data_IF_014070730220
#
_entry.id   IF_014070730220
#
_cell.length_a   1.000
_cell.length_b   1.000
_cell.length_c   1.000
_cell.angle_alpha   90.00
_cell.angle_beta   90.00
_cell.angle_gamma   90.00
#
_symmetry.space_group_name_H-M   'P 1'
#
loop_
_entity.id
_entity.type
_entity.pdbx_description
1 polymer ?
2 branched ?
3 non-polymer ?
4 water ?
#
# COMPACT_ATOMS: atom_id res chain seq x y z
N UNK A 12 -31.61 5.42 2.55
CA UNK A 12 -30.19 5.13 2.93
C UNK A 12 -29.99 3.67 3.30
N UNK A 13 -30.84 3.16 4.20
CA UNK A 13 -30.74 1.77 4.60
C UNK A 13 -30.93 0.94 3.34
N UNK A 14 -31.64 1.55 2.38
CA UNK A 14 -31.91 0.94 1.09
C UNK A 14 -30.63 0.88 0.26
N UNK A 15 -29.85 1.96 0.29
CA UNK A 15 -28.59 2.03 -0.45
C UNK A 15 -27.65 0.96 0.11
N UNK A 16 -27.69 0.81 1.43
CA UNK A 16 -26.88 -0.19 2.12
C UNK A 16 -27.28 -1.60 1.69
N UNK A 17 -28.59 -1.83 1.51
CA UNK A 17 -29.08 -3.12 1.08
C UNK A 17 -28.51 -3.44 -0.31
N UNK A 18 -28.62 -2.49 -1.23
CA UNK A 18 -28.09 -2.69 -2.58
C UNK A 18 -26.57 -2.85 -2.57
N UNK A 19 -25.92 -2.04 -1.76
CA UNK A 19 -24.48 -2.09 -1.68
C UNK A 19 -23.81 -1.71 -2.99
N UNK A 20 -22.56 -2.13 -3.14
CA UNK A 20 -21.78 -1.85 -4.32
C UNK A 20 -22.33 -2.47 -5.61
N UNK A 21 -22.35 -1.70 -6.70
CA UNK A 21 -22.87 -2.26 -7.96
C UNK A 21 -22.06 -3.50 -8.35
N UNK A 22 -22.69 -4.40 -9.10
CA UNK A 22 -22.01 -5.61 -9.53
C UNK A 22 -20.83 -5.30 -10.43
N UNK A 23 -20.91 -4.18 -11.15
CA UNK A 23 -19.84 -3.79 -12.07
C UNK A 23 -18.55 -3.44 -11.33
N UNK A 24 -18.65 -3.19 -10.02
CA UNK A 24 -17.48 -2.84 -9.20
C UNK A 24 -16.92 -4.03 -8.42
N UNK A 25 -15.68 -4.41 -8.69
CA UNK A 25 -15.09 -5.55 -7.98
C UNK A 25 -14.81 -5.21 -6.52
N UNK A 26 -14.51 -6.24 -5.73
CA UNK A 26 -14.21 -6.05 -4.32
C UNK A 26 -12.94 -5.23 -4.14
N UNK A 27 -11.96 -5.48 -5.00
CA UNK A 27 -10.70 -4.76 -4.91
C UNK A 27 -10.84 -3.26 -5.11
N UNK A 28 -11.53 -2.85 -6.18
CA UNK A 28 -11.67 -1.42 -6.41
C UNK A 28 -12.67 -0.77 -5.47
N UNK A 29 -13.62 -1.54 -4.94
CA UNK A 29 -14.56 -0.98 -4.00
C UNK A 29 -13.78 -0.67 -2.73
N UNK A 30 -12.93 -1.62 -2.33
CA UNK A 30 -12.09 -1.48 -1.14
C UNK A 30 -11.20 -0.23 -1.26
N UNK A 31 -10.47 -0.11 -2.35
CA UNK A 31 -9.60 1.05 -2.55
C UNK A 31 -10.39 2.37 -2.52
N UNK A 32 -11.54 2.39 -3.17
CA UNK A 32 -12.40 3.57 -3.20
C UNK A 32 -12.74 3.98 -1.77
N UNK A 33 -13.21 3.01 -0.99
CA UNK A 33 -13.59 3.23 0.41
C UNK A 33 -12.38 3.74 1.21
N UNK A 34 -11.23 3.09 1.01
CA UNK A 34 -10.01 3.46 1.71
C UNK A 34 -9.63 4.91 1.35
N UNK A 35 -9.81 5.26 0.09
CA UNK A 35 -9.48 6.59 -0.40
C UNK A 35 -10.40 7.65 0.19
N UNK A 36 -11.70 7.38 0.17
CA UNK A 36 -12.66 8.31 0.73
C UNK A 36 -12.32 8.57 2.19
N UNK A 37 -12.02 7.51 2.94
CA UNK A 37 -11.68 7.68 4.34
C UNK A 37 -10.40 8.50 4.52
N UNK A 38 -9.40 8.24 3.68
CA UNK A 38 -8.13 8.97 3.78
C UNK A 38 -8.36 10.48 3.64
N UNK A 39 -9.16 10.87 2.65
CA UNK A 39 -9.42 12.28 2.38
C UNK A 39 -10.25 12.89 3.50
N UNK A 40 -11.21 12.11 3.99
CA UNK A 40 -12.06 12.55 5.07
C UNK A 40 -11.18 12.88 6.30
N UNK A 41 -10.48 11.86 6.79
CA UNK A 41 -9.61 12.02 7.96
C UNK A 41 -8.57 13.11 7.77
N UNK A 42 -8.06 13.27 6.55
CA UNK A 42 -7.06 14.29 6.28
C UNK A 42 -7.65 15.68 6.52
N UNK A 43 -8.92 15.85 6.13
CA UNK A 43 -9.59 17.13 6.32
C UNK A 43 -9.81 17.36 7.81
N UNK A 44 -10.29 16.34 8.51
CA UNK A 44 -10.53 16.47 9.94
C UNK A 44 -9.23 16.86 10.64
N UNK A 45 -8.16 16.14 10.35
CA UNK A 45 -6.87 16.42 10.96
C UNK A 45 -6.40 17.84 10.68
N UNK A 46 -6.50 18.27 9.43
CA UNK A 46 -6.08 19.62 9.05
C UNK A 46 -6.83 20.65 9.89
N UNK A 47 -8.10 20.38 10.14
CA UNK A 47 -8.93 21.28 10.94
C UNK A 47 -8.37 21.40 12.34
N UNK A 48 -8.18 20.26 13.01
CA UNK A 48 -7.62 20.28 14.36
C UNK A 48 -6.26 20.99 14.39
N UNK A 49 -5.40 20.68 13.43
CA UNK A 49 -4.07 21.32 13.37
C UNK A 49 -4.18 22.84 13.16
N UNK A 50 -5.16 23.26 12.37
CA UNK A 50 -5.35 24.68 12.12
C UNK A 50 -5.82 25.37 13.40
N UNK A 51 -6.75 24.70 14.08
CA UNK A 51 -7.32 25.20 15.33
C UNK A 51 -6.23 25.30 16.39
N UNK A 52 -5.39 24.28 16.43
CA UNK A 52 -4.31 24.22 17.38
C UNK A 52 -3.34 25.38 17.13
N UNK A 53 -3.12 25.71 15.85
CA UNK A 53 -2.21 26.79 15.48
C UNK A 53 -2.79 28.11 15.95
N UNK A 54 -4.05 28.37 15.62
CA UNK A 54 -4.70 29.61 16.02
C UNK A 54 -4.65 29.76 17.54
N UNK A 55 -4.84 28.65 18.25
CA UNK A 55 -4.82 28.68 19.70
C UNK A 55 -3.47 29.14 20.23
N UNK A 56 -2.38 28.63 19.68
CA UNK A 56 -1.06 29.03 20.14
C UNK A 56 -0.91 30.55 20.00
N UNK A 57 -1.27 31.04 18.82
CA UNK A 57 -1.16 32.46 18.50
C UNK A 57 -1.88 33.40 19.47
N UNK A 58 -3.10 33.05 19.85
CA UNK A 58 -3.89 33.87 20.76
C UNK A 58 -3.63 33.44 22.20
N UNK A 59 -2.55 32.71 22.41
CA UNK A 59 -2.20 32.22 23.73
C UNK A 59 -0.85 32.75 24.18
N UNK A 60 -0.12 33.33 23.23
CA UNK A 60 1.20 33.88 23.52
C UNK A 60 1.16 34.80 24.74
N UNK A 61 0.00 35.40 24.98
CA UNK A 61 -0.17 36.32 26.12
C UNK A 61 -1.03 35.71 27.23
N UNK A 62 -0.57 34.60 27.80
CA UNK A 62 -1.31 33.92 28.86
C UNK A 62 -0.37 33.22 29.87
N UNK A 63 -0.94 32.68 30.96
CA UNK A 63 -0.15 31.98 31.99
C UNK A 63 0.42 30.67 31.45
N UNK A 64 1.63 30.33 31.87
CA UNK A 64 2.28 29.10 31.43
C UNK A 64 1.34 27.91 31.57
N UNK A 65 0.71 27.79 32.73
CA UNK A 65 -0.22 26.69 32.99
C UNK A 65 -1.33 26.59 31.95
N UNK A 66 -1.94 27.73 31.63
CA UNK A 66 -3.01 27.75 30.65
C UNK A 66 -2.53 27.36 29.26
N UNK A 67 -1.26 27.59 28.96
CA UNK A 67 -0.71 27.22 27.66
C UNK A 67 -0.64 25.69 27.59
N UNK A 68 0.03 25.10 28.56
CA UNK A 68 0.15 23.64 28.64
C UNK A 68 -1.22 23.01 28.52
N UNK A 69 -2.21 23.63 29.17
CA UNK A 69 -3.58 23.13 29.14
C UNK A 69 -4.12 23.11 27.71
N UNK A 70 -3.80 24.16 26.94
CA UNK A 70 -4.22 24.25 25.55
C UNK A 70 -3.59 23.09 24.78
N UNK A 71 -2.29 22.91 24.95
CA UNK A 71 -1.57 21.83 24.29
C UNK A 71 -2.23 20.48 24.54
N UNK A 72 -2.37 20.09 25.80
CA UNK A 72 -3.00 18.83 26.13
C UNK A 72 -4.39 18.70 25.52
N UNK A 73 -5.07 19.82 25.33
CA UNK A 73 -6.40 19.79 24.75
C UNK A 73 -6.33 19.29 23.31
N UNK A 74 -5.50 19.93 22.50
CA UNK A 74 -5.36 19.51 21.12
C UNK A 74 -4.66 18.16 20.96
N UNK A 75 -3.69 17.86 21.82
CA UNK A 75 -3.01 16.57 21.72
C UNK A 75 -4.00 15.44 22.05
N UNK A 76 -4.97 15.73 22.91
CA UNK A 76 -6.01 14.77 23.28
C UNK A 76 -7.01 14.57 22.16
N UNK A 77 -7.35 15.66 21.48
CA UNK A 77 -8.28 15.57 20.36
C UNK A 77 -7.61 14.74 19.26
N UNK A 78 -6.30 14.84 19.14
CA UNK A 78 -5.57 14.10 18.12
C UNK A 78 -5.40 12.62 18.50
N UNK A 79 -5.22 12.36 19.79
CA UNK A 79 -5.08 11.00 20.29
C UNK A 79 -6.29 10.18 19.85
N UNK A 80 -7.47 10.73 20.16
CA UNK A 80 -8.74 10.13 19.84
C UNK A 80 -8.90 9.95 18.33
N UNK A 81 -8.54 10.98 17.56
CA UNK A 81 -8.63 10.92 16.11
C UNK A 81 -7.73 9.81 15.58
N UNK A 82 -6.51 9.73 16.11
CA UNK A 82 -5.58 8.69 15.69
C UNK A 82 -6.16 7.30 15.96
N UNK A 83 -6.86 7.16 17.09
CA UNK A 83 -7.45 5.89 17.47
C UNK A 83 -8.65 5.56 16.59
N UNK A 84 -9.31 6.61 16.09
CA UNK A 84 -10.45 6.42 15.22
C UNK A 84 -9.94 5.95 13.87
N UNK A 85 -8.86 6.57 13.41
CA UNK A 85 -8.25 6.23 12.13
C UNK A 85 -7.70 4.82 12.16
N UNK A 86 -7.08 4.45 13.28
CA UNK A 86 -6.51 3.11 13.44
C UNK A 86 -7.64 2.05 13.49
N UNK A 87 -8.69 2.32 14.25
CA UNK A 87 -9.81 1.38 14.36
C UNK A 87 -10.58 1.20 13.04
N UNK A 88 -10.82 2.31 12.37
CA UNK A 88 -11.50 2.33 11.08
C UNK A 88 -10.74 1.52 10.01
N UNK A 89 -9.43 1.73 9.94
CA UNK A 89 -8.59 1.02 8.98
C UNK A 89 -8.63 -0.50 9.24
N UNK A 90 -8.56 -0.89 10.52
CA UNK A 90 -8.58 -2.29 10.91
C UNK A 90 -9.88 -2.98 10.47
N UNK A 91 -10.99 -2.26 10.61
CA UNK A 91 -12.30 -2.79 10.23
C UNK A 91 -12.28 -3.01 8.72
N UNK A 92 -11.84 -2.00 7.98
CA UNK A 92 -11.76 -2.07 6.53
C UNK A 92 -10.89 -3.27 6.06
N UNK A 93 -9.68 -3.38 6.58
CA UNK A 93 -8.75 -4.47 6.21
C UNK A 93 -9.33 -5.85 6.55
N UNK A 94 -10.11 -5.88 7.63
CA UNK A 94 -10.78 -7.07 8.16
C UNK A 94 -11.82 -7.57 7.16
N UNK A 95 -12.74 -6.68 6.79
CA UNK A 95 -13.79 -6.99 5.85
C UNK A 95 -13.23 -7.42 4.49
N UNK A 96 -12.21 -6.71 4.03
CA UNK A 96 -11.58 -6.99 2.75
C UNK A 96 -10.90 -8.35 2.71
N UNK A 97 -10.15 -8.68 3.76
CA UNK A 97 -9.43 -9.96 3.80
C UNK A 97 -10.38 -11.14 3.81
N UNK A 98 -11.44 -11.03 4.61
CA UNK A 98 -12.44 -12.07 4.73
C UNK A 98 -13.18 -12.28 3.39
N UNK A 99 -13.37 -11.20 2.64
CA UNK A 99 -14.04 -11.29 1.35
C UNK A 99 -13.12 -11.89 0.28
N UNK A 100 -11.85 -11.52 0.32
CA UNK A 100 -10.91 -12.03 -0.68
C UNK A 100 -10.80 -13.55 -0.53
N UNK A 101 -10.70 -14.02 0.72
CA UNK A 101 -10.60 -15.45 0.99
C UNK A 101 -11.83 -16.20 0.50
N UNK A 102 -12.99 -15.61 0.74
CA UNK A 102 -14.27 -16.20 0.32
C UNK A 102 -14.36 -16.28 -1.21
N UNK A 103 -13.97 -15.21 -1.89
CA UNK A 103 -14.02 -15.22 -3.33
C UNK A 103 -13.06 -16.27 -3.93
N UNK A 104 -11.91 -16.45 -3.31
CA UNK A 104 -10.96 -17.44 -3.79
C UNK A 104 -11.52 -18.85 -3.62
N UNK A 105 -12.15 -19.12 -2.49
CA UNK A 105 -12.71 -20.45 -2.30
C UNK A 105 -13.87 -20.65 -3.25
N UNK A 106 -14.73 -19.63 -3.40
CA UNK A 106 -15.86 -19.72 -4.31
C UNK A 106 -15.41 -19.96 -5.76
N UNK A 107 -14.38 -19.25 -6.21
CA UNK A 107 -13.91 -19.44 -7.58
C UNK A 107 -13.29 -20.83 -7.78
N UNK A 108 -12.62 -21.35 -6.76
CA UNK A 108 -12.00 -22.67 -6.85
C UNK A 108 -13.11 -23.71 -6.94
N UNK A 109 -14.10 -23.61 -6.06
CA UNK A 109 -15.23 -24.53 -6.03
C UNK A 109 -16.01 -24.51 -7.33
N UNK A 110 -16.14 -23.35 -7.94
CA UNK A 110 -16.89 -23.28 -9.20
C UNK A 110 -16.04 -23.86 -10.34
N UNK A 111 -14.73 -23.65 -10.25
CA UNK A 111 -13.83 -24.18 -11.28
C UNK A 111 -13.87 -25.72 -11.18
N UNK A 112 -13.81 -26.23 -9.94
CA UNK A 112 -13.84 -27.66 -9.68
C UNK A 112 -15.07 -28.32 -10.34
N UNK A 113 -16.25 -27.73 -10.10
CA UNK A 113 -17.50 -28.24 -10.68
C UNK A 113 -17.42 -28.18 -12.22
N UNK A 114 -16.85 -27.11 -12.76
CA UNK A 114 -16.75 -27.02 -14.21
C UNK A 114 -15.91 -28.15 -14.78
N UNK A 115 -14.74 -28.37 -14.17
CA UNK A 115 -13.83 -29.42 -14.59
C UNK A 115 -14.59 -30.75 -14.54
N UNK A 116 -15.22 -31.01 -13.39
CA UNK A 116 -15.98 -32.23 -13.20
C UNK A 116 -17.11 -32.43 -14.23
N UNK A 117 -17.81 -31.36 -14.56
CA UNK A 117 -18.88 -31.45 -15.54
C UNK A 117 -18.37 -31.80 -16.93
N UNK A 118 -17.21 -31.26 -17.29
CA UNK A 118 -16.61 -31.54 -18.59
C UNK A 118 -16.17 -33.00 -18.68
N UNK A 119 -15.66 -33.53 -17.55
CA UNK A 119 -15.21 -34.91 -17.50
C UNK A 119 -16.38 -35.88 -17.50
N UNK A 120 -17.56 -35.38 -17.20
CA UNK A 120 -18.75 -36.22 -17.14
C UNK A 120 -19.72 -36.00 -18.31
N UNK A 121 -19.28 -35.33 -19.36
CA UNK A 121 -20.16 -35.07 -20.50
C UNK A 121 -20.21 -36.26 -21.47
N UNK A 122 -21.37 -36.93 -21.57
CA UNK A 122 -21.57 -38.10 -22.44
C UNK A 122 -20.35 -38.32 -23.33
N UNK A 123 -20.19 -37.53 -24.41
CA UNK A 123 -18.97 -37.80 -25.16
C UNK A 123 -17.99 -36.77 -24.61
N UNK A 124 -17.17 -37.13 -23.62
CA UNK A 124 -16.24 -36.13 -23.08
C UNK A 124 -15.48 -35.44 -24.21
N UNK A 125 -15.53 -34.12 -24.22
CA UNK A 125 -14.83 -33.33 -25.23
C UNK A 125 -13.47 -32.94 -24.68
N UNK A 126 -12.43 -33.20 -25.47
CA UNK A 126 -11.06 -32.90 -25.07
C UNK A 126 -10.79 -31.42 -24.76
N UNK A 127 -10.96 -30.56 -25.76
CA UNK A 127 -10.71 -29.13 -25.61
C UNK A 127 -11.41 -28.48 -24.43
N UNK A 128 -12.63 -28.91 -24.16
CA UNK A 128 -13.41 -28.37 -23.04
C UNK A 128 -12.86 -28.85 -21.70
N UNK A 129 -12.61 -30.15 -21.58
CA UNK A 129 -12.05 -30.69 -20.36
C UNK A 129 -10.70 -30.05 -20.06
N UNK A 130 -9.96 -29.75 -21.12
CA UNK A 130 -8.65 -29.14 -21.00
C UNK A 130 -8.77 -27.71 -20.50
N UNK A 131 -9.65 -26.92 -21.12
CA UNK A 131 -9.86 -25.53 -20.70
C UNK A 131 -10.39 -25.49 -19.26
N UNK A 132 -11.20 -26.48 -18.90
CA UNK A 132 -11.79 -26.58 -17.57
C UNK A 132 -10.72 -26.88 -16.51
N UNK A 133 -9.92 -27.91 -16.78
CA UNK A 133 -8.83 -28.29 -15.87
C UNK A 133 -7.87 -27.11 -15.75
N UNK A 134 -7.70 -26.39 -16.85
CA UNK A 134 -6.82 -25.23 -16.86
C UNK A 134 -7.34 -24.17 -15.88
N UNK A 135 -8.63 -23.90 -15.98
CA UNK A 135 -9.29 -22.92 -15.11
C UNK A 135 -9.21 -23.34 -13.64
N UNK A 136 -9.42 -24.63 -13.39
CA UNK A 136 -9.33 -25.15 -12.04
C UNK A 136 -7.92 -24.94 -11.50
N UNK A 137 -6.92 -25.32 -12.29
CA UNK A 137 -5.52 -25.17 -11.87
C UNK A 137 -5.19 -23.71 -11.57
N UNK A 138 -5.71 -22.79 -12.37
CA UNK A 138 -5.46 -21.37 -12.13
C UNK A 138 -6.14 -20.93 -10.85
N UNK A 139 -7.29 -21.52 -10.54
CA UNK A 139 -8.00 -21.15 -9.32
C UNK A 139 -7.17 -21.53 -8.10
N UNK A 140 -6.61 -22.74 -8.14
CA UNK A 140 -5.77 -23.21 -7.04
C UNK A 140 -4.50 -22.34 -6.96
N UNK A 141 -3.93 -22.01 -8.11
CA UNK A 141 -2.73 -21.19 -8.16
C UNK A 141 -2.98 -19.83 -7.53
N UNK A 142 -4.19 -19.31 -7.71
CA UNK A 142 -4.55 -18.02 -7.15
C UNK A 142 -4.50 -18.10 -5.63
N UNK A 143 -4.98 -19.20 -5.06
CA UNK A 143 -4.96 -19.36 -3.62
C UNK A 143 -3.54 -19.53 -3.10
N UNK A 144 -2.72 -20.25 -3.87
CA UNK A 144 -1.33 -20.47 -3.52
C UNK A 144 -0.55 -19.15 -3.54
N UNK A 145 -0.79 -18.35 -4.58
CA UNK A 145 -0.11 -17.05 -4.73
C UNK A 145 -0.53 -16.17 -3.59
N UNK A 146 -1.83 -16.20 -3.27
CA UNK A 146 -2.35 -15.38 -2.18
C UNK A 146 -1.72 -15.73 -0.86
N UNK A 147 -1.53 -17.03 -0.61
CA UNK A 147 -0.91 -17.49 0.62
C UNK A 147 0.55 -17.00 0.69
N UNK A 148 1.30 -17.19 -0.40
CA UNK A 148 2.69 -16.77 -0.42
C UNK A 148 2.83 -15.27 -0.26
N UNK A 149 2.08 -14.54 -1.09
CA UNK A 149 2.11 -13.08 -1.09
C UNK A 149 1.78 -12.48 0.28
N UNK A 150 0.70 -12.94 0.91
CA UNK A 150 0.35 -12.43 2.23
C UNK A 150 1.46 -12.63 3.27
N UNK A 151 2.09 -13.80 3.21
CA UNK A 151 3.19 -14.13 4.12
C UNK A 151 4.39 -13.21 3.78
N UNK A 152 4.70 -13.11 2.48
CA UNK A 152 5.78 -12.26 2.00
C UNK A 152 5.50 -10.81 2.41
N UNK A 153 4.22 -10.44 2.44
CA UNK A 153 3.83 -9.09 2.81
C UNK A 153 3.98 -8.82 4.31
N UNK A 154 3.59 -9.78 5.12
CA UNK A 154 3.69 -9.65 6.58
C UNK A 154 5.15 -9.59 6.98
N UNK A 155 6.00 -10.29 6.23
CA UNK A 155 7.44 -10.28 6.49
C UNK A 155 8.00 -8.91 6.13
N UNK A 156 7.48 -8.33 5.05
CA UNK A 156 7.95 -7.04 4.58
C UNK A 156 7.58 -5.86 5.48
N UNK A 157 6.60 -6.05 6.36
CA UNK A 157 6.19 -4.96 7.24
C UNK A 157 5.91 -5.33 8.69
N UNK A 158 6.24 -6.56 9.10
CA UNK A 158 6.01 -6.98 10.48
C UNK A 158 6.62 -8.36 10.75
N UNK A 159 7.97 -8.42 10.88
CA UNK A 159 8.78 -9.61 11.13
C UNK A 159 8.41 -10.52 12.29
N UNK A 160 8.01 -9.95 13.42
CA UNK A 160 7.63 -10.77 14.57
C UNK A 160 6.40 -11.60 14.22
N UNK A 161 5.55 -11.04 13.36
CA UNK A 161 4.34 -11.73 12.95
C UNK A 161 4.60 -12.79 11.87
N UNK A 162 5.55 -12.51 10.98
CA UNK A 162 5.88 -13.46 9.91
C UNK A 162 6.33 -14.80 10.51
N UNK A 163 7.17 -14.71 11.52
CA UNK A 163 7.72 -15.88 12.22
C UNK A 163 6.64 -16.84 12.71
N UNK A 164 5.54 -16.27 13.19
CA UNK A 164 4.43 -17.08 13.70
C UNK A 164 3.53 -17.63 12.59
N UNK A 165 3.78 -17.23 11.35
CA UNK A 165 2.97 -17.69 10.23
C UNK A 165 3.60 -18.88 9.51
N UNK A 166 4.92 -19.02 9.65
CA UNK A 166 5.67 -20.07 8.98
C UNK A 166 4.98 -21.42 8.88
N UNK A 167 4.76 -22.06 10.01
CA UNK A 167 4.14 -23.37 10.03
C UNK A 167 2.79 -23.37 9.32
N UNK A 168 1.94 -22.38 9.59
CA UNK A 168 0.63 -22.32 8.95
C UNK A 168 0.76 -22.27 7.43
N UNK A 169 1.65 -21.41 6.93
CA UNK A 169 1.88 -21.30 5.50
C UNK A 169 2.35 -22.65 4.96
N UNK A 170 3.32 -23.26 5.65
CA UNK A 170 3.88 -24.57 5.26
C UNK A 170 2.75 -25.60 5.05
N UNK A 171 1.88 -25.69 6.04
CA UNK A 171 0.75 -26.60 6.04
C UNK A 171 -0.29 -26.28 4.94
N UNK A 172 -0.66 -25.02 4.81
CA UNK A 172 -1.65 -24.63 3.80
C UNK A 172 -1.19 -24.88 2.36
N UNK A 173 0.08 -24.59 2.08
CA UNK A 173 0.59 -24.84 0.75
C UNK A 173 0.53 -26.33 0.41
N UNK A 174 0.76 -27.18 1.41
CA UNK A 174 0.70 -28.62 1.15
C UNK A 174 -0.76 -29.04 0.89
N UNK A 175 -1.68 -28.45 1.64
CA UNK A 175 -3.11 -28.75 1.46
C UNK A 175 -3.48 -28.48 0.01
N UNK A 176 -3.12 -27.31 -0.50
CA UNK A 176 -3.43 -26.95 -1.88
C UNK A 176 -2.86 -27.95 -2.87
N UNK A 177 -1.61 -28.35 -2.64
CA UNK A 177 -0.97 -29.27 -3.55
C UNK A 177 -1.61 -30.65 -3.53
N UNK A 178 -2.09 -31.09 -2.36
CA UNK A 178 -2.76 -32.38 -2.26
C UNK A 178 -4.12 -32.32 -2.94
N UNK A 179 -4.81 -31.19 -2.80
CA UNK A 179 -6.11 -31.00 -3.42
C UNK A 179 -5.93 -31.14 -4.92
N UNK A 180 -4.94 -30.43 -5.46
CA UNK A 180 -4.64 -30.49 -6.89
C UNK A 180 -4.40 -31.93 -7.36
N UNK A 181 -3.61 -32.70 -6.60
CA UNK A 181 -3.34 -34.09 -6.99
C UNK A 181 -4.63 -34.90 -6.99
N UNK A 182 -5.42 -34.75 -5.92
CA UNK A 182 -6.68 -35.47 -5.81
C UNK A 182 -7.62 -35.13 -6.96
N UNK A 183 -7.60 -33.87 -7.39
CA UNK A 183 -8.47 -33.45 -8.46
C UNK A 183 -8.03 -34.06 -9.79
N UNK A 184 -6.72 -34.14 -10.00
CA UNK A 184 -6.19 -34.73 -11.22
C UNK A 184 -6.61 -36.19 -11.29
N UNK A 185 -6.72 -36.81 -10.11
CA UNK A 185 -7.11 -38.21 -10.04
C UNK A 185 -8.50 -38.44 -10.62
N UNK A 186 -9.31 -37.39 -10.69
CA UNK A 186 -10.64 -37.53 -11.25
C UNK A 186 -10.53 -37.99 -12.71
N UNK A 187 -9.36 -37.76 -13.31
CA UNK A 187 -9.12 -38.16 -14.69
C UNK A 187 -8.89 -39.67 -14.82
N UNK A 188 -8.19 -40.26 -13.85
CA UNK A 188 -7.90 -41.69 -13.85
C UNK A 188 -9.18 -42.49 -14.09
N UNK A 189 -10.31 -41.88 -13.79
CA UNK A 189 -11.61 -42.52 -13.98
C UNK A 189 -11.89 -42.87 -15.45
N UNK A 190 -11.31 -42.10 -16.37
CA UNK A 190 -11.51 -42.33 -17.79
C UNK A 190 -10.16 -42.53 -18.47
N UNK A 191 -9.64 -43.77 -18.44
CA UNK A 191 -8.35 -44.08 -19.06
C UNK A 191 -8.23 -43.60 -20.51
N UNK A 192 -9.19 -43.97 -21.34
CA UNK A 192 -9.20 -43.59 -22.74
C UNK A 192 -9.00 -42.08 -22.85
N UNK A 193 -9.71 -41.35 -21.99
CA UNK A 193 -9.64 -39.88 -21.96
C UNK A 193 -8.29 -39.43 -21.42
N UNK A 194 -7.85 -40.06 -20.35
CA UNK A 194 -6.58 -39.74 -19.71
C UNK A 194 -5.46 -39.93 -20.72
N UNK A 195 -5.65 -40.87 -21.65
CA UNK A 195 -4.64 -41.14 -22.66
C UNK A 195 -4.45 -39.96 -23.61
N UNK A 196 -5.47 -39.69 -24.43
CA UNK A 196 -5.41 -38.60 -25.40
C UNK A 196 -4.88 -37.29 -24.82
N UNK A 197 -5.23 -37.03 -23.57
CA UNK A 197 -4.83 -35.80 -22.90
C UNK A 197 -3.50 -35.88 -22.14
N UNK A 198 -2.97 -37.08 -21.99
CA UNK A 198 -1.71 -37.29 -21.27
C UNK A 198 -0.67 -36.21 -21.60
N UNK A 199 -0.41 -35.96 -22.89
CA UNK A 199 0.56 -34.93 -23.28
C UNK A 199 0.11 -33.50 -22.94
N UNK A 200 -1.15 -33.20 -23.24
CA UNK A 200 -1.72 -31.88 -22.99
C UNK A 200 -1.54 -31.45 -21.54
N UNK A 201 -2.05 -32.28 -20.63
CA UNK A 201 -1.96 -32.01 -19.20
C UNK A 201 -0.50 -32.00 -18.73
N UNK A 202 0.32 -32.84 -19.34
CA UNK A 202 1.74 -32.94 -19.00
C UNK A 202 2.40 -31.57 -19.17
N UNK A 203 2.00 -30.84 -20.20
CA UNK A 203 2.55 -29.51 -20.44
C UNK A 203 2.05 -28.58 -19.35
N UNK A 204 0.76 -28.69 -19.04
CA UNK A 204 0.13 -27.88 -18.01
C UNK A 204 0.86 -27.96 -16.68
N UNK A 205 1.01 -29.17 -16.16
CA UNK A 205 1.68 -29.40 -14.88
C UNK A 205 2.80 -28.39 -14.67
N UNK A 206 3.47 -28.00 -15.75
CA UNK A 206 4.56 -27.04 -15.69
C UNK A 206 4.03 -25.65 -15.33
N UNK B 12 26.25 -3.61 -16.21
CA UNK B 12 25.69 -3.57 -14.82
C UNK B 12 25.92 -2.18 -14.22
N UNK B 13 27.18 -1.86 -13.91
CA UNK B 13 27.50 -0.56 -13.34
C UNK B 13 27.14 0.58 -14.27
N UNK B 14 27.12 0.31 -15.56
CA UNK B 14 26.80 1.33 -16.56
C UNK B 14 25.30 1.57 -16.61
N UNK B 15 24.51 0.51 -16.56
CA UNK B 15 23.05 0.63 -16.58
C UNK B 15 22.58 1.33 -15.30
N UNK B 16 23.26 1.04 -14.20
CA UNK B 16 22.90 1.70 -12.95
C UNK B 16 23.14 3.22 -13.09
N UNK B 17 24.26 3.60 -13.71
CA UNK B 17 24.56 5.03 -13.91
C UNK B 17 23.45 5.71 -14.69
N UNK B 18 23.06 5.11 -15.81
CA UNK B 18 22.01 5.69 -16.63
C UNK B 18 20.67 5.69 -15.90
N UNK B 19 20.48 4.73 -14.99
CA UNK B 19 19.24 4.65 -14.24
C UNK B 19 18.02 4.41 -15.13
N UNK B 20 16.83 4.63 -14.57
CA UNK B 20 15.58 4.42 -15.30
C UNK B 20 15.39 5.42 -16.42
N UNK B 21 14.70 5.01 -17.49
CA UNK B 21 14.46 5.90 -18.63
C UNK B 21 13.55 7.06 -18.24
N UNK B 22 13.60 8.13 -19.03
CA UNK B 22 12.78 9.31 -18.77
C UNK B 22 11.31 9.01 -18.80
N UNK B 23 10.92 8.11 -19.70
CA UNK B 23 9.53 7.69 -19.85
C UNK B 23 8.89 7.27 -18.52
N UNK B 24 9.70 6.74 -17.61
CA UNK B 24 9.22 6.22 -16.33
C UNK B 24 9.29 7.14 -15.11
N UNK B 25 8.12 7.45 -14.53
CA UNK B 25 8.05 8.32 -13.35
C UNK B 25 8.55 7.57 -12.11
N UNK B 26 8.91 8.33 -11.07
CA UNK B 26 9.39 7.75 -9.83
C UNK B 26 8.32 6.82 -9.24
N UNK B 27 7.10 7.32 -9.16
CA UNK B 27 5.98 6.54 -8.64
C UNK B 27 5.88 5.20 -9.38
N UNK B 28 5.87 5.30 -10.71
CA UNK B 28 5.80 4.14 -11.59
C UNK B 28 7.00 3.20 -11.38
N UNK B 29 8.21 3.74 -11.39
CA UNK B 29 9.40 2.93 -11.16
C UNK B 29 9.38 2.27 -9.79
N UNK B 30 8.86 2.98 -8.78
CA UNK B 30 8.78 2.43 -7.43
C UNK B 30 7.87 1.17 -7.39
N UNK B 31 6.66 1.27 -7.94
CA UNK B 31 5.72 0.15 -7.95
C UNK B 31 6.30 -1.07 -8.67
N UNK B 32 6.84 -0.86 -9.87
CA UNK B 32 7.42 -1.93 -10.67
C UNK B 32 8.58 -2.62 -9.95
N UNK B 33 9.39 -1.86 -9.23
CA UNK B 33 10.51 -2.42 -8.50
C UNK B 33 9.93 -3.23 -7.33
N UNK B 34 8.93 -2.66 -6.67
CA UNK B 34 8.27 -3.30 -5.54
C UNK B 34 7.65 -4.62 -5.97
N UNK B 35 7.00 -4.62 -7.15
CA UNK B 35 6.36 -5.83 -7.66
C UNK B 35 7.40 -6.90 -8.08
N UNK B 36 8.47 -6.49 -8.74
CA UNK B 36 9.51 -7.45 -9.14
C UNK B 36 10.05 -8.17 -7.90
N UNK B 37 10.31 -7.41 -6.84
CA UNK B 37 10.84 -8.00 -5.62
C UNK B 37 9.83 -8.95 -4.98
N UNK B 38 8.56 -8.55 -4.98
CA UNK B 38 7.50 -9.37 -4.40
C UNK B 38 7.44 -10.73 -5.09
N UNK B 39 7.46 -10.72 -6.42
CA UNK B 39 7.40 -11.96 -7.18
C UNK B 39 8.63 -12.84 -6.92
N UNK B 40 9.80 -12.23 -6.91
CA UNK B 40 11.07 -12.92 -6.65
C UNK B 40 11.01 -13.61 -5.28
N UNK B 41 10.56 -12.88 -4.27
CA UNK B 41 10.49 -13.46 -2.94
C UNK B 41 9.41 -14.56 -2.84
N UNK B 42 8.31 -14.42 -3.57
CA UNK B 42 7.27 -15.45 -3.53
C UNK B 42 7.84 -16.77 -4.06
N UNK B 43 8.60 -16.70 -5.15
CA UNK B 43 9.23 -17.88 -5.72
C UNK B 43 10.20 -18.54 -4.72
N UNK B 44 11.08 -17.74 -4.14
CA UNK B 44 12.07 -18.22 -3.17
C UNK B 44 11.35 -18.93 -2.03
N UNK B 45 10.37 -18.24 -1.45
CA UNK B 45 9.61 -18.81 -0.35
C UNK B 45 8.96 -20.14 -0.74
N UNK B 46 8.35 -20.17 -1.92
CA UNK B 46 7.68 -21.39 -2.36
C UNK B 46 8.71 -22.54 -2.42
N UNK B 47 9.87 -22.28 -3.02
CA UNK B 47 10.91 -23.31 -3.11
C UNK B 47 11.31 -23.83 -1.74
N UNK B 48 11.54 -22.93 -0.80
CA UNK B 48 11.93 -23.38 0.53
C UNK B 48 10.82 -24.25 1.10
N UNK B 49 9.59 -23.75 1.04
CA UNK B 49 8.42 -24.47 1.53
C UNK B 49 8.28 -25.86 0.91
N UNK B 50 8.56 -26.00 -0.37
CA UNK B 50 8.47 -27.32 -1.01
C UNK B 50 9.54 -28.27 -0.49
N UNK B 51 10.76 -27.76 -0.29
CA UNK B 51 11.86 -28.58 0.23
C UNK B 51 11.51 -29.08 1.63
N UNK B 52 11.07 -28.16 2.47
CA UNK B 52 10.69 -28.47 3.83
C UNK B 52 9.63 -29.58 3.87
N UNK B 53 8.65 -29.49 2.97
CA UNK B 53 7.59 -30.50 2.91
C UNK B 53 8.20 -31.86 2.55
N UNK B 54 9.06 -31.86 1.54
CA UNK B 54 9.71 -33.08 1.10
C UNK B 54 10.49 -33.65 2.28
N UNK B 55 11.23 -32.79 3.00
CA UNK B 55 11.99 -33.28 4.15
C UNK B 55 11.05 -33.93 5.18
N UNK B 56 9.90 -33.30 5.42
CA UNK B 56 8.93 -33.86 6.35
C UNK B 56 8.56 -35.27 5.94
N UNK B 57 8.39 -35.47 4.63
CA UNK B 57 8.05 -36.78 4.10
C UNK B 57 9.17 -37.76 4.41
N UNK B 58 10.34 -37.47 3.87
CA UNK B 58 11.54 -38.29 4.04
C UNK B 58 11.97 -38.61 5.47
N UNK B 59 11.72 -37.70 6.40
CA UNK B 59 12.21 -37.92 7.77
C UNK B 59 11.30 -38.54 8.82
N UNK B 60 10.12 -39.00 8.43
CA UNK B 60 9.23 -39.63 9.40
C UNK B 60 10.06 -40.64 10.19
N UNK B 61 11.00 -41.26 9.49
CA UNK B 61 11.88 -42.26 10.08
C UNK B 61 13.32 -41.77 10.27
N UNK B 62 13.53 -41.02 11.36
CA UNK B 62 14.82 -40.50 11.75
C UNK B 62 14.73 -40.27 13.25
N UNK B 63 15.87 -40.25 13.96
CA UNK B 63 15.84 -40.01 15.41
C UNK B 63 15.36 -38.61 15.75
N UNK B 64 14.55 -38.50 16.81
CA UNK B 64 13.99 -37.24 17.28
C UNK B 64 14.98 -36.07 17.13
N UNK B 65 16.18 -36.26 17.66
CA UNK B 65 17.21 -35.22 17.58
C UNK B 65 17.40 -34.74 16.14
N UNK B 66 17.53 -35.68 15.22
CA UNK B 66 17.72 -35.35 13.81
C UNK B 66 16.52 -34.63 13.21
N UNK B 67 15.32 -35.07 13.57
CA UNK B 67 14.10 -34.43 13.06
C UNK B 67 14.03 -32.99 13.54
N UNK B 68 14.48 -32.75 14.77
CA UNK B 68 14.45 -31.40 15.34
C UNK B 68 15.44 -30.51 14.61
N UNK B 69 16.61 -31.06 14.26
CA UNK B 69 17.61 -30.30 13.53
C UNK B 69 17.04 -29.87 12.18
N UNK B 70 16.46 -30.84 11.46
CA UNK B 70 15.84 -30.59 10.15
C UNK B 70 14.83 -29.44 10.22
N UNK B 71 14.01 -29.45 11.25
CA UNK B 71 13.03 -28.40 11.44
C UNK B 71 13.77 -27.07 11.63
N UNK B 72 14.71 -27.04 12.57
CA UNK B 72 15.48 -25.84 12.84
C UNK B 72 16.16 -25.36 11.56
N UNK B 73 16.67 -26.31 10.80
CA UNK B 73 17.33 -25.99 9.55
C UNK B 73 16.40 -25.19 8.61
N UNK B 74 15.15 -25.62 8.45
CA UNK B 74 14.24 -24.89 7.58
C UNK B 74 13.70 -23.59 8.18
N UNK B 75 13.41 -23.61 9.48
CA UNK B 75 12.92 -22.42 10.19
C UNK B 75 14.02 -21.35 10.12
N UNK B 76 15.26 -21.83 10.21
CA UNK B 76 16.42 -20.97 10.17
C UNK B 76 16.56 -20.30 8.80
N UNK B 77 16.21 -21.02 7.75
CA UNK B 77 16.32 -20.47 6.41
C UNK B 77 15.18 -19.47 6.14
N UNK B 78 14.00 -19.74 6.71
CA UNK B 78 12.88 -18.85 6.51
C UNK B 78 13.11 -17.54 7.26
N UNK B 79 13.76 -17.64 8.41
CA UNK B 79 14.08 -16.48 9.23
C UNK B 79 15.00 -15.56 8.43
N UNK B 80 16.07 -16.14 7.89
CA UNK B 80 17.01 -15.36 7.08
C UNK B 80 16.27 -14.71 5.91
N UNK B 81 15.36 -15.46 5.30
CA UNK B 81 14.59 -14.96 4.17
C UNK B 81 13.66 -13.81 4.61
N UNK B 82 13.07 -13.95 5.79
CA UNK B 82 12.17 -12.93 6.33
C UNK B 82 12.95 -11.61 6.58
N UNK B 83 14.15 -11.71 7.13
CA UNK B 83 14.97 -10.56 7.42
C UNK B 83 15.41 -9.86 6.13
N UNK B 84 15.64 -10.63 5.08
CA UNK B 84 16.04 -10.05 3.80
C UNK B 84 14.86 -9.33 3.15
N UNK B 85 13.67 -9.89 3.26
CA UNK B 85 12.46 -9.29 2.67
C UNK B 85 12.24 -7.95 3.35
N UNK B 86 12.25 -7.99 4.67
CA UNK B 86 12.06 -6.80 5.49
C UNK B 86 13.10 -5.71 5.18
N UNK B 87 14.38 -6.06 5.23
CA UNK B 87 15.41 -5.07 4.97
C UNK B 87 15.31 -4.46 3.59
N UNK B 88 15.00 -5.31 2.63
CA UNK B 88 14.83 -4.92 1.23
C UNK B 88 13.67 -3.91 1.10
N UNK B 89 12.58 -4.13 1.83
CA UNK B 89 11.45 -3.22 1.75
C UNK B 89 11.80 -1.87 2.37
N UNK B 90 12.46 -1.91 3.52
CA UNK B 90 12.84 -0.68 4.21
C UNK B 90 13.72 0.18 3.30
N UNK B 91 14.59 -0.47 2.53
CA UNK B 91 15.45 0.27 1.63
C UNK B 91 14.62 0.89 0.49
N UNK B 92 13.72 0.09 -0.09
CA UNK B 92 12.88 0.56 -1.18
C UNK B 92 12.02 1.76 -0.72
N UNK B 93 11.43 1.63 0.47
CA UNK B 93 10.58 2.66 1.05
C UNK B 93 11.38 3.93 1.33
N UNK B 94 12.61 3.76 1.80
CA UNK B 94 13.46 4.89 2.14
C UNK B 94 13.89 5.62 0.86
N UNK B 95 14.38 4.88 -0.13
CA UNK B 95 14.77 5.50 -1.38
C UNK B 95 13.61 6.34 -1.95
N UNK B 96 12.42 5.76 -2.02
CA UNK B 96 11.24 6.43 -2.58
C UNK B 96 10.83 7.67 -1.80
N UNK B 97 10.80 7.56 -0.47
CA UNK B 97 10.42 8.69 0.38
C UNK B 97 11.39 9.86 0.19
N UNK B 98 12.67 9.53 0.10
CA UNK B 98 13.69 10.54 -0.08
C UNK B 98 13.51 11.24 -1.42
N UNK B 99 13.11 10.50 -2.44
CA UNK B 99 12.92 11.09 -3.76
C UNK B 99 11.66 11.95 -3.82
N UNK B 100 10.63 11.56 -3.06
CA UNK B 100 9.38 12.29 -3.06
C UNK B 100 9.58 13.65 -2.40
N UNK B 101 10.28 13.66 -1.28
CA UNK B 101 10.54 14.91 -0.57
C UNK B 101 11.49 15.85 -1.34
N UNK B 102 12.45 15.28 -2.08
CA UNK B 102 13.40 16.10 -2.84
C UNK B 102 12.68 16.78 -3.99
N UNK B 103 11.79 16.05 -4.64
CA UNK B 103 11.06 16.61 -5.75
C UNK B 103 10.18 17.81 -5.27
N UNK B 104 9.51 17.64 -4.13
CA UNK B 104 8.65 18.69 -3.59
C UNK B 104 9.48 19.93 -3.23
N UNK B 105 10.65 19.71 -2.62
CA UNK B 105 11.50 20.84 -2.28
C UNK B 105 11.99 21.50 -3.55
N UNK B 106 12.39 20.68 -4.51
CA UNK B 106 12.88 21.22 -5.77
C UNK B 106 11.82 22.07 -6.47
N UNK B 107 10.58 21.59 -6.47
CA UNK B 107 9.52 22.33 -7.14
C UNK B 107 9.19 23.61 -6.42
N UNK B 108 9.28 23.60 -5.10
CA UNK B 108 8.98 24.81 -4.34
C UNK B 108 10.02 25.88 -4.65
N UNK B 109 11.30 25.47 -4.64
CA UNK B 109 12.38 26.41 -4.92
C UNK B 109 12.32 26.95 -6.35
N UNK B 110 11.95 26.11 -7.30
CA UNK B 110 11.89 26.59 -8.69
C UNK B 110 10.73 27.59 -8.77
N UNK B 111 9.61 27.27 -8.14
CA UNK B 111 8.45 28.14 -8.14
C UNK B 111 8.79 29.46 -7.44
N UNK B 112 9.54 29.39 -6.34
CA UNK B 112 9.91 30.62 -5.64
C UNK B 112 10.73 31.53 -6.57
N UNK B 113 11.71 30.96 -7.25
CA UNK B 113 12.53 31.74 -8.17
C UNK B 113 11.67 32.39 -9.25
N UNK B 114 10.65 31.67 -9.72
CA UNK B 114 9.78 32.23 -10.74
C UNK B 114 8.94 33.39 -10.22
N UNK B 115 8.44 33.25 -8.99
CA UNK B 115 7.63 34.29 -8.36
C UNK B 115 8.50 35.52 -8.21
N UNK B 116 9.71 35.32 -7.73
CA UNK B 116 10.66 36.39 -7.53
C UNK B 116 10.96 37.14 -8.84
N UNK B 117 11.17 36.39 -9.93
CA UNK B 117 11.48 36.97 -11.24
C UNK B 117 10.34 37.85 -11.75
N UNK B 118 9.11 37.38 -11.61
CA UNK B 118 7.97 38.14 -12.06
C UNK B 118 7.86 39.43 -11.25
N UNK B 119 8.22 39.35 -9.97
CA UNK B 119 8.17 40.50 -9.08
C UNK B 119 9.23 41.55 -9.42
N UNK B 120 10.37 41.11 -9.95
CA UNK B 120 11.48 42.00 -10.27
C UNK B 120 11.57 42.45 -11.72
N UNK B 121 10.45 42.50 -12.43
CA UNK B 121 10.48 42.96 -13.81
C UNK B 121 10.40 44.49 -13.79
N UNK B 122 10.95 45.15 -14.82
CA UNK B 122 10.91 46.62 -14.88
C UNK B 122 9.45 47.02 -14.70
N UNK B 123 8.56 46.55 -15.60
CA UNK B 123 7.15 46.91 -15.44
C UNK B 123 6.42 45.62 -15.01
N UNK B 124 6.43 45.31 -13.70
CA UNK B 124 5.77 44.12 -13.15
C UNK B 124 4.34 43.88 -13.62
N UNK B 125 4.15 42.84 -14.44
CA UNK B 125 2.85 42.50 -14.98
C UNK B 125 2.02 41.67 -13.99
N UNK B 126 0.99 42.29 -13.42
CA UNK B 126 0.14 41.63 -12.44
C UNK B 126 -0.35 40.24 -12.86
N UNK B 127 -0.48 40.03 -14.16
CA UNK B 127 -0.93 38.75 -14.69
C UNK B 127 0.11 37.67 -14.45
N UNK B 128 1.36 37.98 -14.79
CA UNK B 128 2.49 37.08 -14.65
C UNK B 128 2.84 36.82 -13.18
N UNK B 129 2.70 37.86 -12.36
CA UNK B 129 2.99 37.75 -10.95
C UNK B 129 1.96 36.82 -10.33
N UNK B 130 0.68 37.06 -10.66
CA UNK B 130 -0.38 36.24 -10.13
C UNK B 130 -0.19 34.75 -10.46
N UNK B 131 0.21 34.47 -11.70
CA UNK B 131 0.44 33.10 -12.14
C UNK B 131 1.66 32.45 -11.46
N UNK B 132 2.73 33.21 -11.26
CA UNK B 132 3.92 32.68 -10.61
C UNK B 132 3.61 32.38 -9.13
N UNK B 133 2.87 33.29 -8.51
CA UNK B 133 2.48 33.14 -7.11
C UNK B 133 1.59 31.91 -6.96
N UNK B 134 0.69 31.72 -7.92
CA UNK B 134 -0.21 30.58 -7.89
C UNK B 134 0.58 29.27 -7.88
N UNK B 135 1.52 29.13 -8.80
CA UNK B 135 2.36 27.93 -8.89
C UNK B 135 3.14 27.69 -7.58
N UNK B 136 3.60 28.78 -6.96
CA UNK B 136 4.35 28.66 -5.72
C UNK B 136 3.46 28.17 -4.59
N UNK B 137 2.24 28.72 -4.52
CA UNK B 137 1.32 28.33 -3.46
C UNK B 137 0.87 26.89 -3.66
N UNK B 138 0.81 26.44 -4.92
CA UNK B 138 0.42 25.07 -5.18
C UNK B 138 1.54 24.13 -4.71
N UNK B 139 2.78 24.59 -4.81
CA UNK B 139 3.93 23.80 -4.37
C UNK B 139 3.88 23.62 -2.84
N UNK B 140 3.58 24.71 -2.12
CA UNK B 140 3.48 24.67 -0.66
C UNK B 140 2.31 23.78 -0.25
N UNK B 141 1.22 23.85 -1.01
CA UNK B 141 0.04 23.05 -0.74
C UNK B 141 0.35 21.55 -0.90
N UNK B 142 1.18 21.22 -1.89
CA UNK B 142 1.56 19.83 -2.12
C UNK B 142 2.30 19.34 -0.90
N UNK B 143 3.27 20.13 -0.43
CA UNK B 143 4.02 19.72 0.74
C UNK B 143 3.06 19.62 1.93
N UNK B 144 2.07 20.50 2.02
CA UNK B 144 1.15 20.42 3.13
C UNK B 144 0.37 19.10 3.08
N UNK B 145 -0.19 18.78 1.91
CA UNK B 145 -0.94 17.54 1.75
C UNK B 145 -0.06 16.32 2.04
N UNK B 146 1.18 16.36 1.55
CA UNK B 146 2.10 15.25 1.76
C UNK B 146 2.35 15.07 3.27
N UNK B 147 2.48 16.19 3.98
CA UNK B 147 2.71 16.13 5.42
C UNK B 147 1.48 15.52 6.12
N UNK B 148 0.29 16.03 5.80
CA UNK B 148 -0.93 15.50 6.40
C UNK B 148 -1.18 14.03 6.08
N UNK B 149 -0.97 13.65 4.82
CA UNK B 149 -1.20 12.28 4.40
C UNK B 149 -0.28 11.27 5.09
N UNK B 150 1.00 11.62 5.17
CA UNK B 150 1.95 10.73 5.83
C UNK B 150 1.56 10.53 7.28
N UNK B 151 1.13 11.60 7.95
CA UNK B 151 0.70 11.51 9.35
C UNK B 151 -0.54 10.57 9.42
N UNK B 152 -1.53 10.80 8.56
CA UNK B 152 -2.74 9.99 8.53
C UNK B 152 -2.43 8.50 8.30
N UNK B 153 -1.47 8.23 7.42
CA UNK B 153 -1.08 6.86 7.12
C UNK B 153 -0.41 6.17 8.32
N UNK B 154 0.45 6.88 9.02
CA UNK B 154 1.10 6.31 10.19
C UNK B 154 0.07 5.99 11.30
N UNK B 155 -0.96 6.82 11.44
CA UNK B 155 -1.98 6.57 12.47
C UNK B 155 -2.85 5.37 12.08
N UNK B 156 -3.06 5.20 10.78
CA UNK B 156 -3.87 4.11 10.25
C UNK B 156 -3.23 2.76 10.50
N UNK B 157 -1.90 2.69 10.50
CA UNK B 157 -1.22 1.43 10.67
C UNK B 157 -0.29 1.29 11.89
N UNK B 158 0.08 2.40 12.51
CA UNK B 158 1.00 2.35 13.66
C UNK B 158 0.71 3.53 14.59
N UNK B 159 -0.41 3.45 15.32
CA UNK B 159 -0.90 4.44 16.28
C UNK B 159 0.11 5.02 17.27
N UNK B 160 1.00 4.18 17.78
CA UNK B 160 1.98 4.64 18.77
C UNK B 160 2.97 5.60 18.15
N UNK B 161 3.38 5.29 16.92
CA UNK B 161 4.33 6.13 16.21
C UNK B 161 3.63 7.44 15.81
N UNK B 162 2.34 7.36 15.54
CA UNK B 162 1.58 8.54 15.17
C UNK B 162 1.61 9.50 16.35
N UNK B 163 1.48 8.96 17.55
CA UNK B 163 1.53 9.77 18.75
C UNK B 163 2.90 10.46 18.89
N UNK B 164 3.96 9.74 18.54
CA UNK B 164 5.32 10.28 18.63
C UNK B 164 5.60 11.46 17.69
N UNK B 165 5.03 11.43 16.49
CA UNK B 165 5.28 12.48 15.49
C UNK B 165 4.30 13.66 15.53
N UNK B 166 3.21 13.49 16.26
CA UNK B 166 2.15 14.48 16.37
C UNK B 166 2.60 15.94 16.46
N UNK B 167 3.43 16.26 17.47
CA UNK B 167 3.93 17.62 17.66
C UNK B 167 4.82 18.07 16.50
N UNK B 168 5.59 17.14 15.94
CA UNK B 168 6.48 17.45 14.83
C UNK B 168 5.69 17.81 13.55
N UNK B 169 4.54 17.16 13.34
CA UNK B 169 3.68 17.42 12.18
C UNK B 169 3.09 18.83 12.37
N UNK B 170 2.57 19.08 13.57
CA UNK B 170 1.99 20.36 13.91
C UNK B 170 3.03 21.47 13.68
N UNK B 171 4.26 21.21 14.11
CA UNK B 171 5.34 22.17 13.91
C UNK B 171 5.67 22.31 12.42
N UNK B 172 5.70 21.18 11.71
CA UNK B 172 6.00 21.22 10.28
C UNK B 172 4.96 22.05 9.53
N UNK B 173 3.68 21.86 9.86
CA UNK B 173 2.61 22.60 9.20
C UNK B 173 2.74 24.10 9.43
N UNK B 174 3.21 24.50 10.60
CA UNK B 174 3.41 25.90 10.95
C UNK B 174 4.59 26.49 10.20
N UNK B 175 5.60 25.65 9.93
CA UNK B 175 6.78 26.11 9.21
C UNK B 175 6.32 26.43 7.78
N UNK B 176 5.50 25.56 7.21
CA UNK B 176 5.00 25.77 5.86
C UNK B 176 4.19 27.07 5.79
N UNK B 177 3.27 27.24 6.75
CA UNK B 177 2.42 28.43 6.79
C UNK B 177 3.24 29.71 6.89
N UNK B 178 4.31 29.67 7.67
CA UNK B 178 5.16 30.84 7.81
C UNK B 178 5.88 31.19 6.51
N UNK B 179 6.29 30.17 5.76
CA UNK B 179 6.97 30.40 4.48
C UNK B 179 6.01 31.09 3.50
N UNK B 180 4.78 30.61 3.45
CA UNK B 180 3.79 31.20 2.57
C UNK B 180 3.56 32.69 2.93
N UNK B 181 3.44 33.00 4.22
CA UNK B 181 3.22 34.38 4.62
C UNK B 181 4.41 35.25 4.27
N UNK B 182 5.60 34.70 4.42
CA UNK B 182 6.84 35.42 4.10
C UNK B 182 6.90 35.67 2.60
N UNK B 183 6.60 34.63 1.83
CA UNK B 183 6.64 34.76 0.38
C UNK B 183 5.59 35.79 -0.05
N UNK B 184 4.40 35.75 0.56
CA UNK B 184 3.38 36.71 0.23
C UNK B 184 3.87 38.10 0.63
N UNK B 185 4.57 38.17 1.75
CA UNK B 185 5.10 39.45 2.21
C UNK B 185 5.93 40.12 1.14
N UNK B 186 6.57 39.33 0.27
CA UNK B 186 7.38 39.87 -0.81
C UNK B 186 6.52 40.73 -1.74
N UNK B 187 5.23 40.41 -1.80
CA UNK B 187 4.29 41.12 -2.66
C UNK B 187 3.80 42.41 -2.03
N UNK B 188 3.94 42.53 -0.71
CA UNK B 188 3.49 43.73 -0.02
C UNK B 188 4.48 44.86 -0.16
N UNK B 189 5.57 44.59 -0.85
CA UNK B 189 6.59 45.61 -1.09
C UNK B 189 6.23 46.33 -2.39
N UNK B 190 5.00 46.11 -2.84
CA UNK B 190 4.47 46.71 -4.06
C UNK B 190 2.94 46.84 -3.86
N UNK B 191 2.52 47.84 -3.07
CA UNK B 191 1.12 48.16 -2.71
C UNK B 191 0.10 48.11 -3.85
N UNK B 192 0.35 48.84 -4.93
CA UNK B 192 -0.57 48.86 -6.05
C UNK B 192 -0.85 47.43 -6.49
N UNK B 193 0.21 46.75 -6.92
CA UNK B 193 0.14 45.37 -7.39
C UNK B 193 -0.58 44.52 -6.36
N UNK B 194 -0.16 44.63 -5.10
CA UNK B 194 -0.78 43.86 -4.03
C UNK B 194 -2.27 44.15 -3.96
N UNK B 195 -2.63 45.43 -3.88
CA UNK B 195 -4.03 45.82 -3.80
C UNK B 195 -4.79 45.25 -5.00
N UNK B 196 -4.14 45.28 -6.15
CA UNK B 196 -4.72 44.78 -7.39
C UNK B 196 -5.00 43.28 -7.36
N UNK B 197 -4.00 42.50 -6.99
CA UNK B 197 -4.13 41.05 -6.95
C UNK B 197 -4.79 40.49 -5.68
N UNK B 198 -4.96 41.34 -4.67
CA UNK B 198 -5.56 40.95 -3.39
C UNK B 198 -6.73 39.96 -3.51
N UNK B 199 -7.85 40.39 -4.11
CA UNK B 199 -8.98 39.46 -4.24
C UNK B 199 -8.67 38.12 -4.92
N UNK B 200 -7.76 38.15 -5.90
CA UNK B 200 -7.38 36.94 -6.62
C UNK B 200 -6.52 36.02 -5.75
N UNK B 201 -5.63 36.63 -4.95
CA UNK B 201 -4.76 35.87 -4.06
C UNK B 201 -5.59 35.18 -2.98
N UNK B 202 -6.56 35.90 -2.44
CA UNK B 202 -7.43 35.37 -1.39
C UNK B 202 -8.13 34.08 -1.85
N UNK B 203 -8.59 34.07 -3.09
CA UNK B 203 -9.26 32.90 -3.64
C UNK B 203 -8.26 31.75 -3.68
N UNK B 204 -7.01 32.06 -3.99
CA UNK B 204 -5.95 31.05 -4.06
C UNK B 204 -5.68 30.46 -2.68
N UNK B 205 -5.50 31.34 -1.69
CA UNK B 205 -5.23 30.93 -0.32
C UNK B 205 -6.39 30.21 0.34
N UNK B 206 -7.62 30.65 0.03
CA UNK B 206 -8.82 30.04 0.60
C UNK B 206 -9.14 28.69 -0.02
N UNK B 207 -8.45 28.35 -1.12
CA UNK B 207 -8.67 27.08 -1.80
C UNK B 207 -8.27 25.90 -0.90
#
# INVERSE_FOLDING_TARGET
GSHMTPTPRPTDGVDIYFGMPGEISEHEGFLRAKMDLEERRMRQINEVMREWAMADNQSKNLPKADRQALNEHFQSILQTLEEQVSGERQRLVETHATRVIALINDQRRAALEGFLAALQADPPQAERVLLALRRYLRAEQKEQRHTLRHYQHVAAVDPEKAQQMRFQVHTHLQVIEERVNQSLGLLDQNPHLAQELRPQIQELLHSEHLGPSE
GSHMTPTPRPTDGVDIYFGMPGEISEHEGFLRAKMDLEERRMRQINEVMREWAMADNQSKNLPKADRQALNEHFQSILQTLEEQVSGERQRLVETHATRVIALINDQRRAALEGFLAALQADPPQAERVLLALRRYLRAEQKEQRHTLRHYQHVAAVDPEKAQQMRFQVHTHLQVIEERVNQSLGLLDQNPHLAQELRPQIQELLHSEHLGPSE
#
